data_IF_551506185036
#
_entry.id   IF_551506185036
#
_cell.length_a   1.000
_cell.length_b   1.000
_cell.length_c   1.000
_cell.angle_alpha   90.00
_cell.angle_beta   90.00
_cell.angle_gamma   90.00
#
_symmetry.space_group_name_H-M   'P 1'
#
loop_
_entity.id
_entity.type
_entity.pdbx_description
1 polymer ?
#
# COMPACT_ATOMS: atom_id res chain seq x y z
N UNK A 1 48.79 25.72 -18.20
CA UNK A 1 47.45 26.47 -17.56
C UNK A 1 46.23 25.58 -18.14
N UNK A 2 47.18 24.43 -18.67
CA UNK A 2 46.26 23.64 -19.50
C UNK A 2 45.07 22.61 -18.75
N UNK A 3 45.64 22.63 -17.23
CA UNK A 3 44.37 21.84 -16.89
C UNK A 3 43.28 22.39 -16.09
N UNK A 4 43.50 23.86 -16.30
CA UNK A 4 42.27 24.67 -15.59
C UNK A 4 40.50 24.55 -16.26
N UNK A 5 41.22 24.27 -17.40
CA UNK A 5 40.11 24.72 -18.77
C UNK A 5 39.30 23.05 -18.70
N UNK A 6 40.23 22.22 -18.45
CA UNK A 6 39.54 20.25 -18.52
C UNK A 6 38.53 20.55 -17.24
N UNK A 7 38.53 20.48 -16.20
CA UNK A 7 37.50 20.29 -15.05
C UNK A 7 36.12 21.28 -15.08
N UNK A 8 35.75 22.52 -15.95
CA UNK A 8 35.02 22.74 -16.65
C UNK A 8 34.36 21.83 -17.41
N UNK A 9 34.82 21.56 -18.48
CA UNK A 9 34.73 20.85 -19.56
C UNK A 9 34.37 19.33 -19.63
N UNK A 10 34.89 19.08 -18.40
CA UNK A 10 34.28 17.68 -17.45
C UNK A 10 33.32 17.67 -16.48
N UNK A 11 32.77 19.07 -15.99
CA UNK A 11 31.71 18.92 -15.82
C UNK A 11 30.44 19.50 -16.46
N UNK A 12 30.76 19.97 -17.44
CA UNK A 12 29.63 20.24 -18.51
C UNK A 12 29.39 18.64 -19.22
N UNK A 13 30.37 18.06 -19.73
CA UNK A 13 30.16 17.11 -20.38
C UNK A 13 29.31 15.91 -19.25
N UNK A 14 29.94 15.98 -18.48
CA UNK A 14 28.98 14.76 -17.16
C UNK A 14 27.78 15.54 -16.85
N UNK A 15 27.38 16.79 -16.85
CA UNK A 15 26.04 16.86 -16.53
C UNK A 15 25.38 17.11 -17.79
N UNK A 16 25.60 17.19 -19.01
CA UNK A 16 24.66 16.47 -20.47
C UNK A 16 24.42 14.76 -20.56
N UNK A 17 25.82 14.44 -20.27
CA UNK A 17 25.53 13.01 -20.23
C UNK A 17 24.23 12.92 -18.75
N UNK A 18 24.63 13.07 -17.92
CA UNK A 18 23.16 12.81 -16.63
C UNK A 18 22.03 13.51 -17.09
N UNK A 19 21.58 14.13 -17.93
CA UNK A 19 20.36 15.04 -18.60
C UNK A 19 19.97 13.98 -19.34
N UNK A 20 21.19 13.80 -20.35
CA UNK A 20 20.42 12.67 -21.47
C UNK A 20 20.13 11.67 -20.63
N UNK A 21 20.79 10.96 -19.84
CA UNK A 21 20.37 9.66 -18.83
C UNK A 21 18.96 9.73 -17.96
N UNK A 22 19.15 10.83 -17.64
CA UNK A 22 17.56 11.20 -16.60
C UNK A 22 16.55 11.50 -17.98
N UNK A 23 16.54 12.33 -18.62
CA UNK A 23 15.70 12.32 -19.59
C UNK A 23 14.93 10.87 -20.35
N UNK A 24 15.96 9.65 -20.50
CA UNK A 24 16.09 8.39 -20.85
C UNK A 24 15.56 7.33 -19.87
N UNK A 25 15.46 7.72 -18.94
CA UNK A 25 15.16 6.99 -17.26
C UNK A 25 13.35 7.60 -17.91
N UNK A 26 13.04 8.75 -17.87
CA UNK A 26 12.04 9.17 -18.25
C UNK A 26 10.97 8.33 -19.21
N UNK A 27 11.71 8.41 -20.27
CA UNK A 27 11.07 7.36 -21.54
C UNK A 27 10.82 6.36 -20.62
N UNK A 28 11.99 5.59 -20.34
CA UNK A 28 11.70 4.09 -20.25
C UNK A 28 10.52 4.11 -18.70
N UNK A 29 10.34 4.97 -17.71
CA UNK A 29 9.37 5.19 -17.25
C UNK A 29 7.94 5.05 -17.98
N UNK A 30 8.11 6.23 -18.75
CA UNK A 30 6.36 6.01 -19.44
C UNK A 30 6.13 4.98 -20.57
N UNK A 31 7.38 4.45 -20.81
CA UNK A 31 7.17 3.38 -21.48
C UNK A 31 6.89 1.91 -20.64
N UNK A 32 7.24 1.93 -19.18
CA UNK A 32 6.98 0.78 -18.72
C UNK A 32 5.54 1.27 -18.06
N UNK A 33 5.41 2.30 -17.78
CA UNK A 33 3.74 2.75 -17.53
C UNK A 33 2.58 1.98 -18.33
N UNK A 34 3.02 2.69 -19.67
CA UNK A 34 1.96 2.45 -20.91
C UNK A 34 1.73 1.01 -21.28
N UNK A 35 2.99 0.11 -21.18
CA UNK A 35 2.99 -1.21 -21.18
C UNK A 35 2.02 -1.72 -20.08
N UNK A 36 2.32 -1.37 -18.92
CA UNK A 36 1.08 -1.80 -18.06
C UNK A 36 -0.25 -1.47 -17.92
N UNK A 37 -0.42 -0.11 -18.25
CA UNK A 37 -1.87 0.25 -18.60
C UNK A 37 -2.51 -0.43 -19.76
N UNK A 38 -1.91 -0.67 -20.39
CA UNK A 38 -2.02 -1.88 -21.82
C UNK A 38 -2.28 -3.26 -21.43
N UNK A 39 -1.60 -3.85 -20.95
CA UNK A 39 -1.66 -5.21 -19.83
C UNK A 39 -3.38 -4.68 -19.04
N UNK A 40 -3.60 -3.99 -18.39
CA UNK A 40 -4.01 -3.66 -17.24
C UNK A 40 -5.89 -3.29 -18.41
N UNK A 41 -5.49 -2.85 -19.40
CA UNK A 41 -6.75 -2.49 -20.32
C UNK A 41 -7.10 -3.83 -20.64
N UNK A 42 -6.13 -4.92 -21.57
CA UNK A 42 -6.80 -5.85 -22.22
C UNK A 42 -7.19 -6.69 -21.15
N UNK A 43 -6.67 -6.96 -19.60
CA UNK A 43 -7.12 -7.90 -18.89
C UNK A 43 -8.03 -7.25 -18.51
N UNK A 44 -8.63 -5.92 -18.08
CA UNK A 44 -10.14 -5.54 -18.09
C UNK A 44 -11.16 -5.63 -19.19
N UNK A 45 -10.69 -5.53 -20.54
CA UNK A 45 -11.73 -5.75 -21.63
C UNK A 45 -12.35 -7.41 -21.72
N UNK A 46 -11.09 -8.28 -21.51
CA UNK A 46 -11.33 -9.79 -20.91
C UNK A 46 -12.00 -10.20 -20.07
N UNK A 47 -11.98 -9.26 -18.87
CA UNK A 47 -12.97 -9.77 -17.90
C UNK A 47 -14.31 -9.64 -17.97
N UNK A 48 -14.26 -8.36 -18.85
CA UNK A 48 -16.21 -7.69 -19.13
C UNK A 48 -16.45 -8.82 -19.99
N UNK A 49 -16.09 -9.49 -20.95
CA UNK A 49 -16.29 -10.80 -22.09
C UNK A 49 -16.30 -12.00 -21.23
N UNK A 50 -15.88 -11.85 -20.46
CA UNK A 50 -16.36 -13.60 -19.63
C UNK A 50 -17.69 -13.30 -18.38
N UNK A 51 -17.58 -11.72 -17.94
CA UNK A 51 -18.84 -11.64 -17.40
C UNK A 51 -20.33 -11.18 -17.63
N UNK A 52 -20.40 -11.52 -18.77
CA UNK A 52 -21.36 -11.26 -19.63
C UNK A 52 -22.36 -12.13 -19.53
N UNK A 53 -21.69 -13.90 -20.17
CA UNK A 53 -22.12 -14.99 -19.77
C UNK A 53 -22.41 -15.97 -19.04
N UNK A 54 -22.69 -15.39 -17.62
CA UNK A 54 -22.37 -16.93 -16.62
C UNK A 54 -22.94 -16.24 -15.44
N UNK A 55 -24.38 -15.82 -15.75
CA UNK A 55 -24.93 -15.30 -14.58
C UNK A 55 -26.02 -16.81 -14.06
N UNK A 56 -26.59 -16.76 -13.05
CA UNK A 56 -26.89 -18.61 -12.63
C UNK A 56 -25.56 -19.34 -11.89
N UNK A 57 -25.62 -19.29 -10.22
CA UNK A 57 -25.71 -20.78 -9.22
C UNK A 57 -25.05 -20.21 -8.21
N UNK A 58 -26.21 -20.20 -6.86
CA UNK A 58 -25.72 -20.49 -5.43
C UNK A 58 -25.34 -21.31 -5.18
N UNK A 59 -24.81 -21.19 -4.17
CA UNK A 59 -25.05 -21.57 -3.07
C UNK A 59 -23.94 -21.97 -1.69
N UNK A 60 -24.04 -21.61 -0.48
CA UNK A 60 -24.01 -21.92 1.06
C UNK A 60 -22.39 -22.92 0.99
N UNK A 61 -21.55 -22.49 1.77
CA UNK A 61 -21.08 -22.02 3.51
C UNK A 61 -20.14 -21.42 3.61
N UNK A 62 -19.57 -21.03 4.92
CA UNK A 62 -20.32 -20.81 6.42
C UNK A 62 -19.50 -20.05 7.02
N UNK A 63 -19.78 -19.66 8.35
CA UNK A 63 -19.45 -18.62 9.88
C UNK A 63 -17.92 -18.86 10.40
N UNK A 64 -17.62 -18.05 10.70
CA UNK A 64 -18.14 -16.75 11.50
C UNK A 64 -17.69 -15.00 11.76
N UNK A 65 -18.16 -14.23 11.26
CA UNK A 65 -18.68 -13.03 12.58
C UNK A 65 -19.56 -12.71 11.17
N UNK A 66 -20.90 -12.47 12.16
CA UNK A 66 -21.70 -11.51 11.69
C UNK A 66 -21.28 -9.97 10.68
N UNK A 67 -21.29 -9.63 9.57
CA UNK A 67 -21.53 -8.71 9.18
C UNK A 67 -22.67 -8.17 9.60
N UNK A 68 -22.83 -6.91 10.14
CA UNK A 68 -23.70 -6.22 10.38
C UNK A 68 -24.35 -5.16 8.98
N UNK A 69 -24.85 -6.15 8.44
CA UNK A 69 -25.98 -5.89 7.17
C UNK A 69 -26.41 -4.44 7.02
N UNK A 70 -25.80 -3.36 7.90
CA UNK A 70 -25.85 -2.25 8.40
C UNK A 70 -24.82 -1.66 6.89
N UNK A 71 -24.83 -1.07 6.02
CA UNK A 71 -24.23 0.02 5.02
C UNK A 71 -23.44 0.79 6.05
N UNK A 72 -22.15 0.67 6.12
CA UNK A 72 -21.09 1.16 7.02
C UNK A 72 -21.60 2.61 7.27
N UNK A 73 -21.90 3.05 8.34
CA UNK A 73 -22.33 4.54 8.88
C UNK A 73 -20.77 5.56 8.31
N UNK A 74 -21.33 6.34 8.10
CA UNK A 74 -20.05 7.84 6.85
C UNK A 74 -19.76 8.36 8.42
N UNK A 75 -20.50 8.87 9.04
CA UNK A 75 -20.18 9.20 10.26
C UNK A 75 -19.20 8.30 11.98
N UNK A 76 -19.17 7.37 11.46
CA UNK A 76 -18.32 6.12 11.92
C UNK A 76 -17.22 5.96 11.25
N UNK A 77 -17.48 5.88 10.21
CA UNK A 77 -16.01 6.06 9.61
C UNK A 77 -15.20 6.73 9.36
N UNK A 78 -16.19 8.67 9.51
CA UNK A 78 -15.15 10.09 9.59
C UNK A 78 -14.51 9.78 10.73
N UNK A 79 -15.26 9.46 12.14
CA UNK A 79 -15.24 9.33 13.68
C UNK A 79 -13.94 8.32 13.86
N UNK A 80 -13.71 7.49 13.32
CA UNK A 80 -13.03 6.31 13.42
C UNK A 80 -11.65 6.69 13.05
N UNK A 81 -11.57 6.64 11.62
CA UNK A 81 -10.48 6.81 10.45
C UNK A 81 -9.90 8.75 10.53
N UNK A 82 -11.13 9.48 9.95
CA UNK A 82 -10.14 10.40 9.55
C UNK A 82 -10.35 11.53 10.65
N UNK A 83 -11.08 11.38 11.74
CA UNK A 83 -10.72 12.55 12.78
C UNK A 83 -9.24 12.60 13.28
N UNK A 84 -8.47 13.63 13.68
CA UNK A 84 -7.12 14.02 13.89
C UNK A 84 -7.09 12.99 15.41
N UNK A 85 -6.32 12.14 15.59
CA UNK A 85 -5.61 12.21 16.93
C UNK A 85 -4.93 12.59 17.41
N UNK A 86 -4.64 12.67 18.86
CA UNK A 86 -3.61 13.78 19.19
C UNK A 86 -2.19 13.05 19.23
N UNK A 87 -1.55 13.05 18.16
CA UNK A 87 -0.33 11.87 18.58
C UNK A 87 0.81 12.02 19.46
N UNK A 88 1.65 11.06 19.73
CA UNK A 88 2.64 10.87 20.25
C UNK A 88 3.79 10.26 20.29
N UNK A 89 4.89 9.59 20.02
CA UNK A 89 6.18 9.58 18.67
C UNK A 89 6.08 9.07 17.53
N UNK A 90 6.29 9.72 17.00
CA UNK A 90 6.56 9.08 15.31
C UNK A 90 7.47 8.48 15.16
N UNK A 91 7.25 7.56 14.05
CA UNK A 91 7.95 6.26 13.68
C UNK A 91 7.79 6.53 11.73
N UNK A 92 8.85 6.35 11.05
CA UNK A 92 8.21 6.34 9.55
C UNK A 92 8.25 4.77 9.49
N UNK A 93 7.23 4.64 8.23
CA UNK A 93 7.05 3.57 7.35
C UNK A 93 6.72 3.42 6.36
N UNK A 94 7.34 2.65 5.68
CA UNK A 94 7.27 3.01 4.14
C UNK A 94 5.76 2.33 3.53
N UNK A 95 5.48 2.76 2.62
CA UNK A 95 3.87 2.39 2.04
C UNK A 95 3.85 2.71 0.18
N UNK A 96 3.72 1.16 0.02
CA UNK A 96 3.39 1.69 -1.99
C UNK A 96 3.04 2.26 -2.24
N UNK A 97 3.82 3.00 -3.30
CA UNK A 97 3.83 4.44 -4.32
C UNK A 97 1.98 3.95 -4.74
N UNK A 98 1.72 2.94 -5.22
CA UNK A 98 0.51 3.02 -5.96
C UNK A 98 -0.70 3.29 -5.01
N UNK A 99 -0.68 2.81 -3.31
CA UNK A 99 -1.66 2.89 -2.47
C UNK A 99 -1.18 4.95 -2.16
N UNK A 100 -0.14 5.32 -1.82
CA UNK A 100 0.34 6.74 -1.27
C UNK A 100 -0.19 7.71 -2.59
N UNK A 101 -0.23 7.39 -3.79
CA UNK A 101 -1.04 8.17 -4.73
C UNK A 101 -1.85 7.75 -4.79
N UNK A 102 -2.95 7.28 -4.57
CA UNK A 102 -4.51 6.70 -4.40
C UNK A 102 -5.14 7.57 -3.14
N UNK A 103 -3.95 7.64 -1.96
CA UNK A 103 -4.13 8.09 -0.71
C UNK A 103 -4.30 9.97 -0.71
N UNK A 104 -3.34 10.44 -1.64
CA UNK A 104 -2.57 11.37 -1.98
C UNK A 104 -3.91 12.56 -2.60
N UNK A 105 -4.69 12.07 -3.81
CA UNK A 105 -5.90 12.20 -4.42
C UNK A 105 -6.84 12.21 -3.69
N UNK A 106 -7.42 11.23 -3.31
CA UNK A 106 -8.78 10.66 -1.94
C UNK A 106 -8.71 11.52 -1.42
N UNK A 107 -7.34 11.63 -0.33
CA UNK A 107 -7.59 11.73 1.22
C UNK A 107 -8.28 13.53 1.14
N UNK A 108 -7.62 14.76 0.42
CA UNK A 108 -7.91 15.51 0.47
C UNK A 108 -9.23 15.98 0.62
N UNK A 109 -9.93 15.38 -0.83
CA UNK A 109 -11.18 15.44 -0.81
C UNK A 109 -12.44 15.68 0.12
N UNK A 110 -11.81 14.07 0.91
CA UNK A 110 -12.80 13.37 1.94
C UNK A 110 -12.18 13.80 3.27
N UNK A 111 -11.00 14.26 3.75
CA UNK A 111 -10.73 14.98 4.86
C UNK A 111 -9.61 15.76 4.49
N UNK A 112 -9.92 17.21 4.62
CA UNK A 112 -8.52 18.25 4.27
C UNK A 112 -7.93 18.64 5.54
N UNK A 113 -8.67 18.11 6.65
CA UNK A 113 -7.66 18.53 7.92
C UNK A 113 -6.60 17.20 8.00
N UNK A 114 -6.33 16.19 7.14
CA UNK A 114 -6.12 14.39 7.95
C UNK A 114 -5.30 14.54 7.24
N UNK A 115 -3.68 14.12 7.39
CA UNK A 115 -2.75 13.43 6.53
C UNK A 115 -2.42 12.17 6.37
N UNK A 116 -1.87 12.03 5.16
CA UNK A 116 -1.91 10.66 4.82
C UNK A 116 -1.29 9.57 5.83
N UNK A 117 -0.33 10.14 6.48
CA UNK A 117 0.43 9.52 7.98
C UNK A 117 -0.67 9.25 9.40
N UNK A 118 -1.56 10.38 9.32
CA UNK A 118 -2.36 10.47 10.18
C UNK A 118 -3.50 9.06 10.16
N UNK A 119 -4.19 9.42 9.20
CA UNK A 119 -5.35 8.18 8.60
C UNK A 119 -4.53 6.71 8.67
N UNK A 120 -3.44 6.61 7.86
CA UNK A 120 -2.88 5.16 8.60
C UNK A 120 -2.45 5.09 9.81
N UNK A 121 -2.50 6.28 10.49
CA UNK A 121 -2.07 5.80 12.21
C UNK A 121 -3.32 5.52 12.49
N UNK A 122 -4.35 6.30 12.30
CA UNK A 122 -5.81 5.40 12.59
C UNK A 122 -6.42 4.13 11.93
N UNK A 123 -6.03 3.65 10.78
CA UNK A 123 -6.56 2.59 10.08
C UNK A 123 -5.48 1.89 10.96
N UNK A 124 -4.64 1.72 11.64
CA UNK A 124 -2.94 0.83 12.24
C UNK A 124 -3.82 0.67 13.42
N UNK A 125 -4.05 1.50 14.45
CA UNK A 125 -4.93 1.71 15.65
C UNK A 125 -6.12 0.73 15.48
N UNK A 126 -6.69 0.86 15.06
CA UNK A 126 -8.28 0.45 14.87
C UNK A 126 -8.39 -0.99 14.29
N UNK A 127 -7.21 -1.36 13.26
CA UNK A 127 -6.61 -2.61 13.05
C UNK A 127 -6.29 -3.81 14.00
N UNK A 128 -5.14 -2.81 14.95
CA UNK A 128 -4.63 -3.63 16.33
C UNK A 128 -5.21 -3.75 17.24
N UNK A 129 -6.41 -2.64 17.17
CA UNK A 129 -7.32 -3.25 18.52
C UNK A 129 -8.21 -3.83 18.00
N UNK A 130 -8.91 -4.40 17.14
CA UNK A 130 -10.03 -5.28 16.46
C UNK A 130 -9.33 -6.72 16.41
N UNK A 131 -8.30 -7.05 16.00
CA UNK A 131 -7.63 -8.26 15.99
C UNK A 131 -6.77 -8.75 17.40
N UNK A 132 -6.26 -7.71 18.13
CA UNK A 132 -5.72 -7.82 19.71
C UNK A 132 -5.64 -9.57 19.98
N UNK A 133 -6.80 -9.48 20.36
CA UNK A 133 -7.28 -11.03 20.87
C UNK A 133 -6.45 -12.21 19.75
N UNK A 134 -6.85 -12.06 18.32
CA UNK A 134 -6.16 -12.98 17.62
C UNK A 134 -4.46 -12.75 17.46
N UNK A 135 -4.43 -11.94 17.36
CA UNK A 135 -2.63 -11.36 17.82
C UNK A 135 -2.35 -12.30 18.92
N UNK A 136 -2.75 -11.90 19.90
CA UNK A 136 -2.12 -13.11 21.37
C UNK A 136 -2.27 -14.42 21.05
N UNK A 137 -3.30 -14.82 20.57
CA UNK A 137 -3.48 -16.47 20.24
C UNK A 137 -2.49 -16.85 19.16
N UNK A 138 -2.11 -16.20 18.21
CA UNK A 138 -1.11 -16.50 17.20
C UNK A 138 0.13 -16.49 17.72
N UNK A 139 0.59 -15.41 18.76
CA UNK A 139 1.63 -15.74 19.11
C UNK A 139 1.88 -16.66 20.72
N UNK A 140 0.49 -17.16 21.44
CA UNK A 140 1.02 -17.58 22.14
C UNK A 140 0.75 -19.61 21.98
N UNK A 141 0.14 -19.49 20.62
CA UNK A 141 0.44 -20.32 19.90
C UNK A 141 2.17 -21.35 19.54
N UNK A 142 2.04 -20.29 18.03
CA UNK A 142 3.67 -19.98 17.89
C UNK A 142 5.10 -20.48 18.79
N UNK A 143 4.75 -19.69 19.99
CA UNK A 143 5.95 -19.84 21.13
C UNK A 143 5.62 -21.01 21.40
N UNK A 144 4.51 -21.83 21.70
CA UNK A 144 4.27 -22.93 22.58
C UNK A 144 4.88 -24.21 21.54
N UNK A 145 4.38 -24.22 20.05
CA UNK A 145 4.94 -24.59 19.13
C UNK A 145 6.67 -25.09 18.78
N UNK A 146 7.34 -23.26 18.71
CA UNK A 146 8.78 -23.23 18.59
C UNK A 146 9.50 -24.10 19.94
N UNK A 147 9.15 -23.83 21.27
CA UNK A 147 8.87 -24.57 22.49
C UNK A 147 9.17 -26.38 22.48
N UNK A 148 8.35 -26.26 21.90
CA UNK A 148 8.00 -28.00 21.05
C UNK A 148 9.12 -28.68 20.49
N UNK A 149 9.37 -27.87 19.39
CA UNK A 149 10.55 -28.27 18.65
C UNK A 149 11.76 -27.78 19.01
N UNK A 150 11.92 -27.14 20.24
CA UNK A 150 13.15 -26.87 20.58
C UNK A 150 13.10 -28.41 21.94
N UNK A 151 12.10 -28.60 22.35
CA UNK A 151 12.47 -30.08 23.45
C UNK A 151 12.41 -31.31 22.58
N UNK A 152 11.88 -31.12 21.17
CA UNK A 152 12.26 -32.17 20.22
C UNK A 152 13.64 -32.70 19.73
N UNK A 153 14.73 -31.30 19.09
CA UNK A 153 15.87 -30.86 19.26
C UNK A 153 16.86 -31.09 20.28
N UNK A 154 16.50 -31.54 21.85
CA UNK A 154 17.61 -31.73 22.43
C UNK A 154 16.99 -33.22 23.20
N UNK A 155 16.00 -33.96 22.51
CA UNK A 155 16.02 -35.21 23.01
C UNK A 155 16.69 -36.57 22.41
#
# INVERSE_FOLDING_TARGET
MEQIFIYPILVFTSYLLYKVFNLKSRENKLRNEKSCLQDTLDTLIKAEEHLSEVEVSNDLSEDPVKPSDEAPDIDAYTRTFLCRKTGGVRRQTYVNSPYYEYLSRMLPVIAPGTSIPMFLNNLLEEHLHRYSSLHDRLYVQKTKDTIKEFNEWIS
#
